data_IF_748964999551
#
_entry.id   IF_748964999551
#
_cell.length_a   1.000
_cell.length_b   1.000
_cell.length_c   1.000
_cell.angle_alpha   90.00
_cell.angle_beta   90.00
_cell.angle_gamma   90.00
#
_symmetry.space_group_name_H-M   'P 1'
#
loop_
_entity.id
_entity.type
_entity.pdbx_description
1 polymer ?
#
# COMPACT_ATOMS: atom_id res chain seq x y z
N UNK A 1 13.69 6.00 0.16
CA UNK A 1 12.52 7.62 0.20
C UNK A 1 13.37 8.59 1.27
N UNK A 2 13.55 9.75 1.47
CA UNK A 2 14.52 10.47 2.34
C UNK A 2 13.51 11.19 3.24
N UNK A 3 13.89 11.46 4.98
CA UNK A 3 13.11 11.96 5.93
C UNK A 3 12.45 13.28 5.41
N UNK A 4 11.16 13.40 6.08
CA UNK A 4 10.52 14.72 5.84
C UNK A 4 11.33 15.26 6.52
N UNK A 5 10.95 17.14 6.08
CA UNK A 5 10.86 18.01 6.98
C UNK A 5 10.77 17.88 8.75
N UNK A 6 10.88 18.12 9.21
CA UNK A 6 10.65 18.10 11.10
C UNK A 6 9.56 19.15 11.10
N UNK A 7 8.68 20.06 10.45
CA UNK A 7 7.76 20.25 10.29
C UNK A 7 6.78 19.42 9.61
N UNK A 8 6.84 18.63 8.98
CA UNK A 8 5.73 17.71 8.27
C UNK A 8 6.08 16.48 9.42
N UNK A 9 6.74 16.29 9.98
CA UNK A 9 6.91 14.80 10.59
C UNK A 9 5.55 14.44 11.52
N UNK A 10 5.09 15.82 12.62
CA UNK A 10 3.87 15.27 13.26
C UNK A 10 3.84 14.87 14.31
N UNK A 11 5.38 14.57 15.15
CA UNK A 11 5.56 14.01 15.91
C UNK A 11 6.17 12.32 15.89
N UNK A 12 5.92 11.97 14.02
CA UNK A 12 6.97 10.60 13.94
C UNK A 12 7.90 10.25 13.78
N UNK A 13 8.32 9.18 14.44
CA UNK A 13 9.57 8.58 14.31
C UNK A 13 10.33 8.09 12.99
N UNK A 14 11.05 8.56 12.19
CA UNK A 14 11.77 8.60 11.23
C UNK A 14 12.58 7.14 11.30
N UNK A 15 12.47 6.05 10.49
CA UNK A 15 12.94 4.40 10.98
C UNK A 15 14.06 5.07 8.84
N UNK A 16 15.43 4.70 9.56
CA UNK A 16 16.37 4.81 7.96
C UNK A 16 16.20 3.73 6.96
N UNK A 17 15.52 2.41 7.60
CA UNK A 17 15.71 1.12 6.89
C UNK A 17 14.41 0.80 7.42
N UNK A 18 13.99 0.00 6.53
CA UNK A 18 12.64 -1.09 6.48
C UNK A 18 12.48 -2.23 7.78
N UNK A 19 13.88 -2.57 8.57
CA UNK A 19 14.28 -3.33 9.27
C UNK A 19 13.91 -2.91 10.57
N UNK A 20 14.34 -1.84 10.64
CA UNK A 20 13.90 -0.63 12.09
C UNK A 20 12.54 -0.23 11.95
N UNK A 21 12.04 -0.21 10.63
CA UNK A 21 10.31 0.26 10.79
C UNK A 21 9.14 -0.92 11.31
N UNK A 22 9.94 -2.54 10.64
CA UNK A 22 9.37 -3.30 10.54
C UNK A 22 9.22 -4.26 12.23
N UNK A 23 10.53 -3.83 12.76
CA UNK A 23 10.71 -4.28 14.39
C UNK A 23 9.70 -3.30 15.28
N UNK A 24 9.73 -2.17 14.77
CA UNK A 24 8.96 -1.91 15.70
C UNK A 24 6.98 -1.78 15.20
N UNK A 25 6.38 -2.17 14.40
CA UNK A 25 5.57 -2.12 13.69
C UNK A 25 4.50 -3.40 14.38
N UNK A 26 3.37 -3.41 15.45
CA UNK A 26 2.49 -3.87 15.66
C UNK A 26 1.32 -4.17 14.63
N UNK A 27 1.21 -2.89 14.34
CA UNK A 27 0.30 -2.44 13.24
C UNK A 27 1.10 -1.67 11.82
N UNK A 28 1.40 -2.70 10.84
CA UNK A 28 2.00 -1.53 9.60
C UNK A 28 0.84 -1.49 8.76
N UNK A 29 1.05 -0.64 8.01
CA UNK A 29 0.16 0.18 6.64
C UNK A 29 0.94 0.62 5.40
N UNK A 30 0.71 -0.11 4.71
CA UNK A 30 1.36 0.07 3.39
C UNK A 30 0.09 1.31 2.68
N UNK A 31 1.73 2.49 2.53
CA UNK A 31 1.01 3.26 1.55
C UNK A 31 2.47 3.66 0.64
N UNK A 32 3.05 3.32 0.47
CA UNK A 32 4.19 3.34 -0.70
C UNK A 32 3.68 3.32 -2.31
N UNK A 33 4.26 3.72 -3.30
CA UNK A 33 3.55 3.63 -4.69
C UNK A 33 4.53 2.75 -4.64
N UNK A 34 3.97 1.77 -6.10
CA UNK A 34 4.72 1.10 -6.12
C UNK A 34 5.81 1.34 -7.24
N UNK A 35 6.68 0.63 -7.47
CA UNK A 35 8.11 1.23 -8.06
C UNK A 35 8.71 -0.19 -7.71
N UNK A 36 9.99 -0.70 -8.22
CA UNK A 36 11.16 -1.72 -8.94
C UNK A 36 11.79 -2.32 -7.58
N UNK A 37 11.95 -1.28 -7.07
CA UNK A 37 12.54 -1.08 -5.36
C UNK A 37 11.35 -1.62 -4.24
N UNK A 38 9.63 -1.49 -4.47
CA UNK A 38 9.07 -1.39 -3.53
C UNK A 38 8.37 -2.85 -4.08
N UNK A 39 8.50 -3.63 -5.26
CA UNK A 39 7.71 -4.93 -5.14
C UNK A 39 8.29 -5.91 -4.36
N UNK A 40 7.53 -6.88 -3.58
CA UNK A 40 8.07 -8.16 -2.98
C UNK A 40 9.07 -7.04 -1.58
N UNK A 41 7.91 -6.04 -1.25
CA UNK A 41 9.36 -5.23 -0.07
C UNK A 41 8.59 -5.79 0.87
N UNK A 42 7.47 -6.27 1.23
CA UNK A 42 7.22 -7.46 1.94
C UNK A 42 6.55 -9.05 1.84
N UNK A 43 8.00 -9.57 1.92
CA UNK A 43 8.45 -10.87 1.23
C UNK A 43 9.00 -11.44 3.14
N UNK A 44 9.28 -12.81 2.67
CA UNK A 44 9.83 -13.66 3.93
C UNK A 44 10.58 -13.20 5.11
N UNK A 45 11.60 -12.52 4.37
CA UNK A 45 12.34 -12.14 5.02
C UNK A 45 12.00 -10.91 5.93
N UNK A 46 11.92 -10.36 5.18
CA UNK A 46 10.44 -8.88 5.75
C UNK A 46 9.50 -8.95 6.89
N UNK A 47 8.82 -10.31 6.58
CA UNK A 47 8.08 -10.65 7.68
C UNK A 47 8.72 -10.60 8.96
N UNK A 48 9.72 -11.60 8.85
CA UNK A 48 10.15 -11.93 9.80
C UNK A 48 10.70 -10.58 10.73
N UNK A 49 10.84 -9.82 10.27
CA UNK A 49 11.05 -8.14 11.14
C UNK A 49 10.17 -8.18 12.12
N UNK A 50 9.13 -8.55 11.66
CA UNK A 50 7.35 -8.07 12.19
C UNK A 50 7.91 -8.83 13.90
N UNK A 51 6.90 -8.03 14.80
CA UNK A 51 6.36 -8.63 16.02
C UNK A 51 5.84 -9.90 15.93
N UNK A 52 5.60 -10.77 16.27
CA UNK A 52 5.14 -11.68 16.61
C UNK A 52 3.37 -11.17 16.85
N UNK A 53 2.78 -11.92 16.27
CA UNK A 53 0.74 -11.32 16.11
C UNK A 53 0.60 -9.97 15.56
N UNK A 54 1.27 -9.17 14.59
CA UNK A 54 1.52 -8.18 13.89
C UNK A 54 -0.12 -8.02 12.87
N UNK A 55 -0.74 -7.02 12.97
CA UNK A 55 -1.63 -6.62 11.90
C UNK A 55 -0.91 -6.22 10.87
N UNK A 56 -1.14 -6.31 9.72
CA UNK A 56 -0.57 -5.69 8.03
C UNK A 56 -1.89 -5.73 7.20
N UNK A 57 -1.79 -4.12 6.70
CA UNK A 57 -2.44 -3.50 5.59
C UNK A 57 -2.33 -2.81 4.17
N UNK A 58 -2.70 -3.18 3.54
CA UNK A 58 -2.42 -2.14 1.95
C UNK A 58 -3.43 -1.97 1.56
N UNK A 59 -3.30 -1.03 1.26
CA UNK A 59 -3.90 0.34 0.47
C UNK A 59 -3.17 0.87 -0.64
N UNK A 60 -1.94 0.39 -1.31
CA UNK A 60 -1.20 0.62 -1.84
C UNK A 60 -1.44 0.02 -3.52
N UNK A 61 -0.20 -1.16 -3.41
CA UNK A 61 -0.57 -1.78 -4.83
C UNK A 61 -0.16 -2.93 -3.95
N UNK A 62 -0.75 -4.09 -5.03
CA UNK A 62 -0.52 -5.01 -4.59
C UNK A 62 0.25 -6.17 -4.48
N UNK A 63 1.66 -5.55 -5.96
CA UNK A 63 3.00 -5.94 -5.56
C UNK A 63 3.66 -6.05 -4.70
N UNK A 64 3.20 -5.45 -3.96
CA UNK A 64 4.24 -4.81 -2.62
C UNK A 64 4.63 -5.80 -1.64
N UNK A 65 3.74 -7.17 -1.85
CA UNK A 65 3.15 -7.79 -1.51
C UNK A 65 3.79 -9.21 -1.86
N UNK A 66 4.84 -10.17 -1.45
CA UNK A 66 4.86 -11.57 -1.85
C UNK A 66 3.78 -12.40 -1.19
N UNK A 67 2.72 -12.48 -2.01
CA UNK A 67 1.06 -13.37 -1.34
C UNK A 67 1.43 -14.66 -0.99
N UNK A 68 2.31 -15.80 -1.23
CA UNK A 68 2.74 -16.79 -0.69
C UNK A 68 3.67 -16.91 0.98
N UNK A 69 4.55 -15.65 0.84
CA UNK A 69 4.89 -15.44 2.49
C UNK A 69 3.87 -14.88 3.38
N UNK A 70 2.70 -13.97 2.55
CA UNK A 70 1.98 -13.48 3.74
C UNK A 70 1.35 -14.48 4.04
N UNK A 71 0.86 -15.57 3.53
CA UNK A 71 -0.27 -16.55 3.53
C UNK A 71 0.20 -17.26 4.37
N UNK A 72 1.82 -17.63 4.52
CA UNK A 72 2.35 -18.80 5.18
C UNK A 72 2.33 -18.08 6.59
N UNK A 73 2.43 -16.38 6.33
CA UNK A 73 2.98 -16.20 8.45
C UNK A 73 1.06 -15.80 8.82
N UNK A 74 0.59 -15.45 7.98
CA UNK A 74 -0.88 -15.95 8.52
C UNK A 74 -1.30 -16.81 9.08
N UNK A 75 -0.93 -18.43 8.42
CA UNK A 75 -1.02 -19.45 8.48
C UNK A 75 -0.40 -19.98 9.81
N UNK A 76 0.89 -19.73 10.02
CA UNK A 76 1.72 -19.59 11.39
C UNK A 76 1.01 -18.52 12.50
N UNK A 77 0.48 -18.06 12.42
CA UNK A 77 -0.11 -16.50 13.41
C UNK A 77 1.26 -15.10 13.72
N UNK A 78 2.64 -15.34 12.45
CA UNK A 78 2.99 -14.37 12.95
C UNK A 78 2.49 -13.02 12.42
N UNK A 79 1.58 -13.25 11.61
CA UNK A 79 0.76 -12.26 11.11
C UNK A 79 -0.76 -12.46 11.37
N UNK A 80 -1.34 -11.64 12.60
CA UNK A 80 -2.25 -12.15 13.49
C UNK A 80 -3.91 -11.91 12.40
N UNK A 81 -3.55 -10.23 11.86
CA UNK A 81 -4.19 -10.18 10.90
C UNK A 81 -4.26 -9.62 9.59
N UNK A 82 -4.51 -9.38 8.37
CA UNK A 82 -4.14 -8.93 7.03
C UNK A 82 -5.51 -8.05 6.68
N UNK A 83 -5.60 -6.98 6.21
CA UNK A 83 -6.57 -5.99 5.98
C UNK A 83 -6.11 -5.33 4.37
N UNK A 84 -6.66 -6.03 3.20
CA UNK A 84 -6.76 -5.28 1.70
C UNK A 84 -7.19 -4.88 0.71
N UNK A 85 -6.70 -3.57 0.42
CA UNK A 85 -7.98 -2.51 -0.56
C UNK A 85 -7.26 -3.38 -1.92
N UNK A 86 -6.46 -4.03 -1.64
CA UNK A 86 -5.19 -4.18 -2.99
C UNK A 86 -4.58 -5.58 -3.01
N UNK A 87 -4.10 -6.13 -4.55
CA UNK A 87 -3.76 -7.62 -4.36
C UNK A 87 -2.99 -8.01 -5.91
N UNK A 88 -1.86 -8.60 -5.95
CA UNK A 88 -0.98 -8.95 -6.58
C UNK A 88 -2.16 -9.39 -8.12
N UNK A 89 -2.29 -9.35 -9.18
CA UNK A 89 -3.06 -9.87 -11.01
C UNK A 89 -4.16 -9.63 -10.01
N UNK A 90 -4.85 -8.24 -9.49
CA UNK A 90 -6.39 -7.91 -9.47
C UNK A 90 -6.54 -8.30 -10.92
N UNK A 91 -8.17 -8.48 -10.92
CA UNK A 91 -9.57 -9.05 -9.79
C UNK A 91 -8.97 -10.43 -9.68
N UNK A 92 -8.17 -11.09 -10.25
CA UNK A 92 -8.28 -12.44 -9.80
C UNK A 92 -6.98 -12.33 -8.69
N UNK A 93 -6.85 -12.44 -7.94
CA UNK A 93 -6.45 -12.74 -6.20
C UNK A 93 -6.19 -14.38 -6.06
N UNK A 94 -4.84 -14.16 -5.32
CA UNK A 94 -4.39 -15.46 -4.66
C UNK A 94 -5.64 -16.06 -4.43
N UNK A 95 -6.01 -17.77 -4.47
CA UNK A 95 -7.54 -18.21 -3.71
C UNK A 95 -7.33 -18.95 -2.77
N UNK A 96 -5.92 -18.78 -2.28
CA UNK A 96 -4.68 -19.11 -1.32
C UNK A 96 -6.25 -18.48 0.12
N UNK A 97 -6.02 -16.99 0.12
CA UNK A 97 -6.85 -16.39 0.49
C UNK A 97 -8.05 -16.13 0.87
N UNK A 98 -8.71 -16.55 0.24
CA UNK A 98 -10.24 -16.81 0.94
C UNK A 98 -10.48 -17.85 1.74
N UNK A 99 -8.98 -18.73 1.44
CA UNK A 99 -9.14 -20.02 2.98
C UNK A 99 -9.06 -19.24 4.54
N UNK A 100 -8.08 -18.29 4.28
CA UNK A 100 -8.27 -17.82 5.78
C UNK A 100 -9.58 -16.90 6.26
N UNK A 101 -9.30 -17.09 7.73
CA UNK A 101 -10.33 -16.70 8.98
C UNK A 101 -10.24 -15.24 9.10
N UNK A 102 -8.82 -14.63 9.02
CA UNK A 102 -8.39 -13.43 9.87
C UNK A 102 -8.28 -12.70 8.60
N UNK A 103 -8.69 -12.62 7.56
CA UNK A 103 -8.21 -11.59 6.49
C UNK A 103 -10.22 -10.57 6.31
N UNK A 104 -9.53 -9.44 6.26
CA UNK A 104 -10.73 -8.58 5.44
C UNK A 104 -10.35 -7.76 4.35
N UNK A 105 -11.25 -8.17 3.21
CA UNK A 105 -10.96 -8.34 1.70
C UNK A 105 -11.76 -6.61 1.41
N UNK A 106 -11.36 -5.45 0.74
CA UNK A 106 -12.22 -4.80 -0.01
C UNK A 106 -11.45 -4.57 -1.94
N UNK A 107 -12.65 -4.23 -2.70
CA UNK A 107 -12.20 -4.71 -3.98
C UNK A 107 -11.76 -3.27 -4.42
N UNK A 108 -10.86 -2.78 -3.94
CA UNK A 108 -9.80 -1.77 -4.58
C UNK A 108 -10.78 -0.26 -4.61
N UNK A 109 -11.08 -0.21 -3.21
CA UNK A 109 -12.34 1.30 -3.24
C UNK A 109 -11.38 2.21 -2.10
N UNK A 110 -10.41 2.54 -2.75
CA UNK A 110 -9.23 3.57 -1.31
C UNK A 110 -9.87 4.87 -2.09
N UNK A 111 -10.54 5.28 -3.04
CA UNK A 111 -10.36 6.61 -3.51
C UNK A 111 -12.34 6.30 -4.08
N UNK A 112 -12.90 5.68 -3.52
CA UNK A 112 -14.32 4.95 -4.29
C UNK A 112 -15.61 6.34 -3.37
N UNK A 113 -15.50 7.21 -3.54
CA UNK A 113 -16.33 8.24 -2.81
C UNK A 113 -16.45 9.14 -4.22
N UNK A 114 -17.87 9.44 -4.23
CA UNK A 114 -18.43 10.37 -5.09
C UNK A 114 -17.90 11.91 -5.33
N UNK A 115 -17.67 12.37 -4.71
CA UNK A 115 -17.23 13.30 -4.37
C UNK A 115 -15.45 13.10 -4.75
N UNK A 116 -14.72 12.04 -4.73
CA UNK A 116 -13.47 12.08 -5.04
C UNK A 116 -13.12 11.92 -6.52
N UNK A 117 -14.08 11.14 -7.04
CA UNK A 117 -14.40 9.99 -8.66
C UNK A 117 -14.57 11.12 -9.11
N UNK A 118 -15.33 12.59 -8.93
CA UNK A 118 -16.02 14.04 -9.38
C UNK A 118 -14.80 14.17 -9.61
N UNK A 119 -14.08 14.99 -8.31
CA UNK A 119 -13.10 16.02 -8.51
C UNK A 119 -11.99 15.24 -9.08
N UNK A 120 -11.30 13.62 -9.44
CA UNK A 120 -10.30 13.44 -9.87
C UNK A 120 -11.24 13.56 -11.61
N UNK A 121 -12.39 13.25 -12.16
CA UNK A 121 -12.79 13.48 -13.15
C UNK A 121 -12.58 14.73 -13.70
N UNK A 122 -12.96 15.96 -13.26
CA UNK A 122 -12.42 17.28 -13.46
C UNK A 122 -11.18 17.80 -13.50
N UNK A 123 -10.00 17.06 -12.33
CA UNK A 123 -8.90 17.09 -12.28
C UNK A 123 -8.06 16.59 -14.10
N UNK A 124 -8.90 15.60 -14.38
CA UNK A 124 -8.49 15.00 -16.18
C UNK A 124 -8.63 15.66 -16.88
N UNK A 125 -10.20 16.36 -17.12
CA UNK A 125 -10.63 17.40 -17.70
C UNK A 125 -9.94 18.50 -18.15
N UNK A 126 -9.87 19.37 -17.01
CA UNK A 126 -8.47 20.42 -16.70
C UNK A 126 -7.34 20.36 -16.96
N UNK A 127 -6.65 19.31 -17.28
CA UNK A 127 -5.53 18.73 -18.24
C UNK A 127 -5.51 18.79 -19.34
N UNK A 128 -6.66 17.85 -19.73
CA UNK A 128 -6.53 18.62 -21.40
C UNK A 128 -7.28 19.63 -21.46
N UNK A 129 -7.98 20.61 -21.09
CA UNK A 129 -8.32 21.86 -21.28
C UNK A 129 -7.33 22.67 -21.57
N UNK A 130 -5.93 22.75 -20.57
CA UNK A 130 -4.72 23.29 -20.53
C UNK A 130 -3.78 22.82 -22.44
N UNK A 131 -3.70 21.38 -21.57
CA UNK A 131 -2.87 20.85 -22.85
C UNK A 131 -3.61 21.45 -24.93
N UNK A 132 -4.98 21.44 -24.69
CA UNK A 132 -5.50 21.98 -26.19
C UNK A 132 -5.74 23.53 -26.06
N UNK A 133 -5.44 23.94 -24.90
CA UNK A 133 -5.24 25.57 -25.11
C UNK A 133 -3.78 25.98 -25.02
N UNK A 134 -3.01 25.16 -25.63
CA UNK A 134 -1.29 25.43 -25.49
C UNK A 134 -1.25 26.00 -24.28
N UNK A 135 -1.72 25.56 -23.06
CA UNK A 135 -1.28 25.78 -21.62
C UNK A 135 -0.71 24.54 -20.80
N UNK A 136 0.27 24.94 -20.17
CA UNK A 136 0.90 23.30 -19.50
C UNK A 136 0.14 22.92 -18.71
N UNK A 137 -0.54 21.40 -18.48
CA UNK A 137 -0.85 20.57 -17.71
C UNK A 137 -0.50 20.81 -16.54
N UNK A 138 -1.46 20.72 -15.28
CA UNK A 138 -0.88 21.06 -14.27
C UNK A 138 -0.19 19.22 -13.40
N UNK A 139 -0.41 18.41 -13.74
CA UNK A 139 -0.44 17.05 -13.44
C UNK A 139 0.66 16.30 -14.00
N UNK A 140 1.49 16.49 -15.04
CA UNK A 140 2.59 16.08 -15.73
C UNK A 140 3.12 15.24 -14.93
N UNK A 141 3.23 13.79 -15.46
CA UNK A 141 4.28 13.08 -14.66
C UNK A 141 5.41 13.07 -15.46
N UNK A 142 6.48 12.48 -14.91
CA UNK A 142 7.46 12.61 -15.06
C UNK A 142 8.31 11.12 -16.02
#
# INVERSE_FOLDING_TARGET
>A
RTKLASNLEEGAIYHDNIKSLFNNSEFLSINCPATKETTNLVNEQSINYLPDGAVVTNAARGDIIDDNAMIKAMKSGKVFALGLDVYNGEPKINPEYLKLNNLFLLPHLGSATVKTRIDMGNRAIDNLENFFNNKKPKDQVN
#
